data_IF_834657014057
#
_entry.id   IF_834657014057
#
_cell.length_a   1.000
_cell.length_b   1.000
_cell.length_c   1.000
_cell.angle_alpha   90.00
_cell.angle_beta   90.00
_cell.angle_gamma   90.00
#
_symmetry.space_group_name_H-M   'P 1'
#
loop_
_entity.id
_entity.type
_entity.pdbx_description
1 polymer ?
#
# COMPACT_ATOMS: atom_id res chain seq x y z
N UNK A 1 -2.64 -26.04 -17.20
CA UNK A 1 -3.47 -25.07 -17.47
C UNK A 1 -4.17 -25.39 -19.13
N UNK A 2 -5.25 -24.51 -19.50
CA UNK A 2 -5.45 -24.33 -20.50
C UNK A 2 -5.53 -23.16 -21.79
N UNK A 3 -6.12 -22.87 -22.62
CA UNK A 3 -6.80 -22.15 -23.50
C UNK A 3 -8.10 -21.64 -23.13
N UNK A 4 -7.85 -19.98 -22.68
CA UNK A 4 -9.07 -19.33 -21.92
C UNK A 4 -8.69 -19.38 -20.36
N UNK A 5 -7.64 -19.59 -19.77
CA UNK A 5 -6.81 -19.91 -18.28
C UNK A 5 -6.78 -18.45 -18.10
N UNK A 6 -6.92 -17.60 -16.48
CA UNK A 6 -6.09 -16.56 -16.72
C UNK A 6 -5.39 -16.47 -15.64
N UNK A 7 -4.44 -15.83 -15.99
CA UNK A 7 -2.57 -15.57 -15.35
C UNK A 7 -2.35 -14.30 -14.90
N UNK A 8 -1.61 -15.07 -13.73
CA UNK A 8 -1.35 -13.20 -13.07
C UNK A 8 -0.04 -12.20 -13.67
N UNK A 9 -0.11 -11.37 -14.15
CA UNK A 9 1.05 -10.67 -14.52
C UNK A 9 1.47 -9.44 -13.62
N UNK A 10 2.24 -8.45 -14.16
CA UNK A 10 2.63 -7.09 -13.81
C UNK A 10 2.38 -5.85 -14.26
N UNK A 11 1.38 -4.88 -14.48
CA UNK A 11 1.57 -4.22 -15.40
C UNK A 11 2.53 -2.63 -14.44
N UNK A 12 3.34 -2.25 -14.72
CA UNK A 12 4.23 -1.77 -14.13
C UNK A 12 4.28 -2.02 -12.56
N UNK A 13 3.61 -1.11 -11.46
CA UNK A 13 3.76 -1.22 -10.75
C UNK A 13 2.53 -2.03 -9.31
N UNK A 14 1.58 -2.85 -10.49
CA UNK A 14 0.35 -3.36 -10.54
C UNK A 14 0.41 -4.42 -10.67
N UNK A 15 -0.08 -5.69 -10.16
CA UNK A 15 -0.56 -7.26 -10.73
C UNK A 15 -1.73 -7.12 -11.18
N UNK A 16 -1.78 -7.38 -12.41
CA UNK A 16 -3.00 -7.94 -13.27
C UNK A 16 -3.45 -9.00 -13.94
N UNK A 17 -4.49 -9.19 -14.45
CA UNK A 17 -4.39 -10.45 -15.50
C UNK A 17 -4.54 -10.37 -16.92
N UNK A 18 -4.01 -11.34 -17.48
CA UNK A 18 -4.32 -11.96 -18.65
C UNK A 18 -4.27 -13.51 -19.32
N UNK A 19 -4.84 -13.26 -20.66
CA UNK A 19 -5.23 -14.86 -20.78
C UNK A 19 -4.41 -15.47 -21.47
N UNK A 20 -4.68 -16.76 -21.39
CA UNK A 20 -3.91 -17.97 -21.84
C UNK A 20 -4.93 -17.96 -23.39
N UNK A 21 -4.05 -17.34 -25.04
CA UNK A 21 -4.76 -17.43 -26.04
C UNK A 21 -4.18 -19.03 -26.65
N UNK A 22 -2.79 -19.55 -26.26
CA UNK A 22 -2.23 -20.54 -27.21
C UNK A 22 -1.48 -21.12 -26.41
N UNK A 23 -1.22 -22.79 -25.77
CA UNK A 23 -0.48 -23.30 -25.62
C UNK A 23 0.04 -24.69 -26.28
N UNK A 24 1.89 -24.38 -26.17
CA UNK A 24 2.42 -25.60 -26.84
C UNK A 24 3.09 -26.26 -25.78
N UNK A 25 3.53 -27.18 -25.98
CA UNK A 25 4.62 -27.93 -25.21
C UNK A 25 5.77 -28.61 -26.39
N UNK A 26 6.75 -28.86 -25.55
CA UNK A 26 7.84 -29.18 -25.84
C UNK A 26 9.17 -29.58 -25.00
N UNK A 27 9.82 -30.78 -25.20
CA UNK A 27 10.90 -31.55 -24.36
C UNK A 27 12.13 -30.52 -24.34
N UNK A 28 12.43 -30.82 -22.94
CA UNK A 28 13.99 -30.32 -22.85
C UNK A 28 14.74 -31.33 -22.19
N UNK A 29 16.03 -31.30 -22.01
CA UNK A 29 17.15 -31.43 -21.58
C UNK A 29 17.93 -30.94 -20.10
N UNK A 30 17.76 -29.86 -20.66
CA UNK A 30 18.55 -28.55 -19.51
C UNK A 30 17.34 -27.52 -19.61
N UNK A 31 17.83 -27.08 -18.54
CA UNK A 31 16.74 -26.37 -17.23
C UNK A 31 18.00 -25.26 -16.32
N UNK A 32 17.06 -24.56 -16.45
CA UNK A 32 17.93 -23.74 -14.75
C UNK A 32 16.94 -23.60 -13.60
N UNK A 33 17.31 -23.85 -12.55
CA UNK A 33 16.80 -23.39 -11.26
C UNK A 33 17.76 -21.79 -10.65
N UNK A 34 16.46 -20.70 -10.55
CA UNK A 34 17.25 -19.78 -10.74
C UNK A 34 16.74 -19.43 -9.14
N UNK A 35 17.57 -19.05 -8.05
CA UNK A 35 17.85 -18.81 -6.78
C UNK A 35 17.92 -17.54 -6.18
N UNK A 36 16.53 -17.11 -5.91
CA UNK A 36 16.18 -15.62 -5.24
C UNK A 36 16.41 -15.48 -3.86
N UNK A 37 16.18 -14.36 -3.27
CA UNK A 37 15.53 -13.78 -1.35
C UNK A 37 14.38 -15.06 -1.28
N UNK A 38 13.43 -14.80 -2.51
CA UNK A 38 12.37 -15.33 -1.75
C UNK A 38 11.57 -16.42 -2.46
N UNK A 39 12.04 -17.29 -2.90
CA UNK A 39 11.69 -18.05 -3.90
C UNK A 39 13.17 -19.05 -5.04
N UNK A 40 12.87 -20.36 -5.29
CA UNK A 40 13.67 -21.02 -6.60
C UNK A 40 12.62 -21.31 -7.11
N UNK A 41 12.58 -21.03 -8.41
CA UNK A 41 11.78 -21.73 -9.07
C UNK A 41 13.02 -22.26 -10.92
N UNK A 42 12.26 -23.67 -11.26
CA UNK A 42 12.55 -23.85 -12.62
C UNK A 42 12.25 -23.57 -13.95
N UNK A 43 13.38 -22.96 -14.39
CA UNK A 43 12.70 -22.78 -16.15
C UNK A 43 13.62 -22.82 -17.15
N UNK A 44 12.89 -22.81 -18.34
CA UNK A 44 14.11 -22.88 -19.14
C UNK A 44 15.23 -22.16 -19.58
N UNK A 45 16.64 -22.49 -20.24
CA UNK A 45 17.37 -21.17 -19.85
C UNK A 45 17.17 -20.34 -20.75
N UNK A 46 16.77 -20.03 -21.52
CA UNK A 46 16.20 -19.29 -23.06
C UNK A 46 15.30 -18.26 -22.33
N UNK A 47 14.14 -18.81 -20.75
CA UNK A 47 12.98 -18.12 -20.08
C UNK A 47 13.89 -16.36 -20.31
N UNK A 48 12.50 -15.38 -20.62
CA UNK A 48 13.24 -14.30 -19.91
C UNK A 48 12.38 -13.91 -18.73
N UNK A 49 13.24 -13.16 -18.03
CA UNK A 49 12.84 -12.64 -16.77
C UNK A 49 12.82 -10.76 -16.58
N UNK A 50 11.81 -10.40 -16.44
CA UNK A 50 11.77 -9.05 -16.03
C UNK A 50 12.81 -8.86 -14.73
N UNK A 51 13.58 -7.54 -15.53
CA UNK A 51 14.34 -7.09 -14.85
C UNK A 51 14.58 -5.57 -14.63
N UNK A 52 15.24 -4.57 -13.85
CA UNK A 52 14.94 -2.74 -14.60
C UNK A 52 15.35 -2.13 -15.59
N UNK A 53 16.47 -3.24 -16.56
CA UNK A 53 16.82 -2.64 -17.45
C UNK A 53 16.42 -3.34 -18.82
N UNK A 54 15.62 -3.82 -18.66
CA UNK A 54 14.30 -4.82 -19.64
C UNK A 54 14.29 -6.26 -19.21
N UNK A 55 14.56 -6.97 -19.98
CA UNK A 55 14.59 -8.28 -19.71
C UNK A 55 16.31 -9.50 -20.08
N UNK A 56 16.05 -10.22 -19.21
CA UNK A 56 17.31 -11.16 -19.02
C UNK A 56 17.04 -12.95 -19.51
N UNK A 57 17.98 -13.64 -19.72
CA UNK A 57 17.86 -14.69 -20.01
C UNK A 57 18.04 -15.31 -18.78
N UNK A 58 16.97 -16.22 -18.39
CA UNK A 58 17.47 -16.96 -16.99
C UNK A 58 18.43 -17.48 -16.26
N UNK A 59 19.16 -18.36 -17.51
CA UNK A 59 20.58 -18.31 -17.34
C UNK A 59 22.03 -17.78 -16.89
N UNK A 60 21.32 -16.42 -17.34
CA UNK A 60 22.53 -14.82 -17.32
C UNK A 60 21.31 -13.96 -15.59
N UNK A 61 20.60 -14.35 -15.38
CA UNK A 61 19.81 -13.64 -14.08
C UNK A 61 21.18 -13.50 -13.12
N UNK A 62 22.20 -14.35 -12.99
CA UNK A 62 22.70 -14.27 -11.54
C UNK A 62 23.62 -13.10 -10.94
N UNK A 63 23.53 -12.63 -10.11
CA UNK A 63 23.85 -11.26 -9.68
C UNK A 63 22.83 -10.22 -10.55
N UNK A 64 21.60 -10.41 -10.93
CA UNK A 64 20.90 -9.09 -11.30
C UNK A 64 19.45 -9.02 -10.40
N UNK A 65 18.44 -8.38 -10.43
CA UNK A 65 17.38 -7.91 -9.66
C UNK A 65 16.25 -8.06 -10.30
N UNK A 66 15.41 -9.19 -10.16
CA UNK A 66 13.93 -9.47 -10.54
C UNK A 66 12.72 -9.15 -10.02
N UNK A 67 11.49 -8.09 -11.45
CA UNK A 67 10.29 -8.05 -10.96
C UNK A 67 9.79 -8.91 -9.89
N UNK A 68 9.21 -8.88 -9.30
CA UNK A 68 8.63 -9.75 -7.99
C UNK A 68 7.41 -9.22 -7.08
N UNK A 69 6.34 -9.96 -7.59
CA UNK A 69 5.21 -9.50 -6.40
C UNK A 69 4.92 -11.05 -5.32
N UNK A 70 4.44 -10.62 -4.48
CA UNK A 70 4.47 -11.65 -2.97
C UNK A 70 3.10 -13.15 -3.50
N UNK A 71 3.16 -13.77 -4.32
CA UNK A 71 1.88 -14.63 -5.05
C UNK A 71 0.36 -14.83 -3.62
N UNK A 72 1.19 -14.92 -2.74
CA UNK A 72 0.02 -15.07 -1.56
C UNK A 72 -0.65 -14.16 -1.41
N UNK A 73 -0.54 -13.03 -2.35
CA UNK A 73 -1.46 -10.96 -2.26
C UNK A 73 -1.99 -11.64 -3.61
N UNK A 74 -1.91 -12.25 -4.48
CA UNK A 74 -2.58 -11.92 -5.74
C UNK A 74 -3.73 -12.30 -5.88
N UNK A 75 -4.64 -12.98 -4.95
CA UNK A 75 -6.33 -13.20 -4.77
C UNK A 75 -6.76 -12.15 -3.79
N UNK A 76 -5.90 -11.26 -3.81
CA UNK A 76 -6.40 -10.14 -2.66
C UNK A 76 -7.97 -9.26 -3.93
N UNK A 77 -8.70 -8.73 -3.23
CA UNK A 77 -9.54 -7.60 -3.70
C UNK A 77 -8.92 -6.11 -4.07
N UNK A 78 -8.67 -5.90 -4.81
CA UNK A 78 -7.66 -4.68 -5.22
C UNK A 78 -8.67 -3.23 -5.42
N UNK A 79 -8.60 -2.81 -4.06
CA UNK A 79 -10.11 -1.57 -4.68
C UNK A 79 -9.78 -0.35 -5.50
N UNK A 80 -10.44 0.54 -5.59
CA UNK A 80 -10.44 1.47 -6.37
C UNK A 80 -10.66 2.76 -5.66
N UNK A 81 -9.52 3.36 -5.35
CA UNK A 81 -9.41 4.50 -4.37
C UNK A 81 -9.42 5.54 -5.00
N UNK A 82 -10.74 6.34 -4.39
CA UNK A 82 -11.09 7.91 -5.07
C UNK A 82 -10.27 8.92 -4.06
N UNK A 83 -9.84 9.70 -4.91
CA UNK A 83 -9.43 11.11 -4.54
C UNK A 83 -10.63 12.03 -3.95
N UNK A 84 -10.24 12.98 -2.82
CA UNK A 84 -11.06 14.14 -2.42
C UNK A 84 -11.54 13.78 -1.23
N UNK A 85 -11.93 14.84 -0.55
CA UNK A 85 -12.86 14.72 0.88
C UNK A 85 -12.21 13.89 1.78
N UNK A 86 -12.88 12.36 1.26
CA UNK A 86 -13.38 11.04 2.14
C UNK A 86 -11.49 10.31 2.25
N UNK A 87 -11.18 10.67 1.30
CA UNK A 87 -9.47 9.67 1.31
C UNK A 87 -8.93 10.87 2.20
N UNK A 88 -8.76 11.59 1.90
CA UNK A 88 -7.93 12.84 2.98
C UNK A 88 -8.97 12.48 4.82
N UNK A 89 -9.97 12.79 5.09
CA UNK A 89 -10.44 11.97 6.18
C UNK A 89 -10.15 11.18 6.95
N UNK A 90 -10.30 9.91 5.79
CA UNK A 90 -9.83 8.31 6.16
C UNK A 90 -8.23 7.99 6.81
N UNK A 91 -7.10 8.96 5.92
CA UNK A 91 -6.50 8.74 6.10
C UNK A 91 -5.62 9.67 7.26
N UNK A 92 -6.36 10.98 7.82
CA UNK A 92 -6.10 11.85 8.43
C UNK A 92 -6.83 11.41 10.13
N UNK A 93 -8.25 10.54 9.54
CA UNK A 93 -8.40 9.90 11.12
C UNK A 93 -7.49 8.54 11.27
N UNK A 94 -7.08 8.16 10.25
CA UNK A 94 -6.10 6.68 10.71
C UNK A 94 -4.81 6.86 11.21
N UNK A 95 -4.18 8.25 10.61
CA UNK A 95 -3.15 8.56 11.53
C UNK A 95 -3.02 9.52 12.77
N UNK A 96 -4.41 10.22 13.26
CA UNK A 96 -4.38 10.33 14.51
C UNK A 96 -4.83 8.91 15.53
N UNK A 97 -6.33 8.82 15.19
CA UNK A 97 -6.72 7.83 16.26
C UNK A 97 -6.76 6.47 15.49
N UNK A 98 -6.52 5.92 14.67
CA UNK A 98 -6.74 4.75 13.70
C UNK A 98 -5.60 3.50 13.91
N UNK A 99 -5.58 2.69 13.79
CA UNK A 99 -5.25 0.95 13.92
C UNK A 99 -5.34 0.41 12.65
N UNK A 100 -3.69 0.51 12.26
CA UNK A 100 -3.18 -0.24 10.85
C UNK A 100 -2.75 -1.78 11.63
N UNK A 101 -3.37 -3.13 11.22
CA UNK A 101 -2.94 -4.21 11.69
C UNK A 101 -2.75 -5.06 10.81
N UNK A 102 -1.97 -6.09 11.15
CA UNK A 102 -1.67 -6.98 9.47
C UNK A 102 -2.40 -7.37 8.42
N UNK A 103 -3.68 -6.99 8.65
CA UNK A 103 -4.77 -7.21 7.52
C UNK A 103 -5.83 -6.53 7.81
N UNK A 104 -5.96 -5.62 8.51
CA UNK A 104 -6.73 -4.53 8.83
C UNK A 104 -6.54 -3.00 9.36
N UNK A 105 -7.73 -2.36 9.06
CA UNK A 105 -7.49 -0.75 9.51
C UNK A 105 -8.88 -0.72 10.04
N UNK A 106 -8.39 -0.31 11.70
CA UNK A 106 -9.82 -0.24 13.23
C UNK A 106 -9.32 0.95 13.51
N UNK A 107 -10.51 1.90 13.63
CA UNK A 107 -10.85 3.14 14.86
C UNK A 107 -11.61 2.48 15.64
N UNK A 108 -11.09 2.91 16.74
CA UNK A 108 -11.61 3.05 18.45
C UNK A 108 -11.70 4.32 18.56
N UNK A 109 -13.50 4.80 19.25
CA UNK A 109 -13.25 6.00 19.54
C UNK A 109 -13.98 6.60 20.19
N UNK A 110 -14.08 7.22 21.48
CA UNK A 110 -15.44 7.59 22.08
C UNK A 110 -16.60 8.16 21.59
N UNK A 111 -16.39 8.83 20.54
CA UNK A 111 -17.52 9.99 19.68
C UNK A 111 -17.85 9.25 18.85
N UNK A 112 -19.12 8.62 18.76
CA UNK A 112 -20.23 8.05 17.84
C UNK A 112 -20.02 9.05 16.48
N UNK A 113 -20.58 10.72 16.39
CA UNK A 113 -20.29 10.90 15.25
C UNK A 113 -19.23 10.67 14.69
N UNK A 114 -17.83 10.84 15.34
CA UNK A 114 -16.19 10.46 14.55
C UNK A 114 -16.62 8.99 13.82
N UNK A 115 -16.72 8.34 14.38
CA UNK A 115 -16.86 6.81 13.83
C UNK A 115 -17.77 6.80 13.04
N UNK A 116 -19.24 7.42 12.40
CA UNK A 116 -20.07 7.31 11.28
C UNK A 116 -19.25 8.16 10.80
N UNK A 117 -19.01 9.29 10.89
CA UNK A 117 -17.90 9.65 9.48
C UNK A 117 -16.51 9.14 9.25
N UNK A 118 -16.19 8.84 9.82
CA UNK A 118 -15.04 7.50 9.60
C UNK A 118 -15.50 6.65 8.50
N UNK A 119 -16.58 5.91 8.81
CA UNK A 119 -17.06 4.50 8.39
C UNK A 119 -17.96 5.24 6.83
N UNK A 120 -18.46 6.85 6.82
CA UNK A 120 -18.81 7.08 5.21
C UNK A 120 -17.85 7.41 4.66
N UNK A 121 -16.60 8.28 4.90
CA UNK A 121 -15.39 8.58 4.51
C UNK A 121 -14.65 7.02 3.78
N UNK A 122 -14.53 5.81 4.90
CA UNK A 122 -14.25 5.30 4.45
C UNK A 122 -14.39 4.12 2.99
N UNK A 123 -16.47 4.34 2.90
CA UNK A 123 -16.90 3.67 2.01
C UNK A 123 -16.97 4.63 0.96
N UNK A 124 -16.62 5.92 0.76
CA UNK A 124 -16.86 7.01 0.16
C UNK A 124 -15.11 6.82 -0.80
N UNK A 125 -14.27 6.53 -0.17
CA UNK A 125 -13.11 6.57 -0.90
C UNK A 125 -12.14 5.40 -1.66
N UNK A 126 -13.07 4.40 -0.67
CA UNK A 126 -12.81 2.72 -0.86
C UNK A 126 -14.15 2.02 -1.67
N UNK A 127 -15.09 2.58 -1.24
CA UNK A 127 -15.98 1.18 -1.15
C UNK A 127 -16.56 0.50 -0.55
N UNK A 128 -15.30 0.28 0.61
CA UNK A 128 -15.48 -0.94 1.67
C UNK A 128 -16.24 -0.12 2.52
N UNK A 129 -17.65 -1.23 2.60
CA UNK A 129 -18.94 -0.84 3.55
C UNK A 129 -18.01 -1.33 4.98
N UNK A 130 -18.46 -0.61 6.17
CA UNK A 130 -17.76 -0.79 7.30
C UNK A 130 -18.90 -0.45 8.27
N UNK A 131 -19.18 -1.40 9.52
CA UNK A 131 -20.11 -1.24 10.90
C UNK A 131 -19.54 -0.30 11.84
N UNK A 132 -20.34 0.90 12.19
CA UNK A 132 -19.81 1.23 13.95
C UNK A 132 -20.56 0.29 14.60
N UNK A 133 -19.68 -0.04 15.43
CA UNK A 133 -19.95 -1.11 16.52
C UNK A 133 -19.40 -0.55 17.93
N UNK A 134 -20.43 -0.27 18.89
CA UNK A 134 -20.38 -0.47 20.59
C UNK A 134 -19.35 -1.39 20.59
N UNK A 135 -18.25 -0.92 21.56
CA UNK A 135 -17.51 -1.34 22.17
C UNK A 135 -16.96 -0.91 23.77
N UNK A 136 -16.37 -2.01 24.33
CA UNK A 136 -15.48 -1.38 25.63
C UNK A 136 -14.64 -1.82 25.76
N UNK A 137 -13.69 -1.23 26.01
CA UNK A 137 -12.17 -1.26 26.12
C UNK A 137 -11.49 -0.99 27.29
N UNK A 138 -10.18 -0.83 27.53
CA UNK A 138 -9.69 -0.74 28.75
C UNK A 138 -8.82 0.63 28.83
N UNK A 139 -9.60 1.93 29.33
CA UNK A 139 -8.93 2.60 29.50
C UNK A 139 -7.84 2.95 30.42
N UNK A 140 -6.54 3.45 29.50
CA UNK A 140 -5.11 3.95 30.89
C UNK A 140 -5.45 5.11 31.41
N UNK A 141 -6.15 5.94 31.00
CA UNK A 141 -6.48 6.71 32.01
C UNK A 141 -7.43 7.05 32.50
N UNK A 142 -8.96 6.40 32.82
CA UNK A 142 -9.75 6.03 33.59
C UNK A 142 -9.58 5.18 34.11
N UNK A 143 -8.39 4.56 34.14
CA UNK A 143 -8.15 2.88 34.43
C UNK A 143 -9.41 1.97 35.02
N UNK A 144 -10.42 2.21 33.82
CA UNK A 144 -11.75 0.90 33.97
C UNK A 144 -12.05 0.97 32.52
N UNK A 145 -12.56 0.21 32.57
CA UNK A 145 -13.51 -0.29 31.22
C UNK A 145 -14.27 0.91 30.41
N UNK A 146 -14.39 1.56 29.40
CA UNK A 146 -15.12 2.41 28.88
C UNK A 146 -15.66 2.43 27.42
N UNK A 147 -17.00 2.36 27.68
CA UNK A 147 -17.50 2.51 26.28
C UNK A 147 -17.04 3.12 25.60
N UNK A 148 -17.00 2.91 23.92
CA UNK A 148 -16.83 3.51 22.63
C UNK A 148 -17.19 2.83 21.21
N UNK A 149 -17.12 3.39 20.47
CA UNK A 149 -17.12 2.75 18.86
C UNK A 149 -16.54 2.08 18.27
N UNK A 150 -16.13 1.41 17.50
CA UNK A 150 -15.34 0.82 16.41
C UNK A 150 -15.69 0.60 15.28
N UNK A 151 -14.84 1.10 14.47
CA UNK A 151 -15.45 0.51 12.44
C UNK A 151 -13.75 0.04 12.47
N UNK A 152 -14.51 -1.30 11.74
CA UNK A 152 -13.21 -1.92 11.37
C UNK A 152 -13.39 -2.66 9.72
N UNK A 153 -12.49 -2.43 9.36
CA UNK A 153 -12.46 -2.89 7.98
C UNK A 153 -11.54 -4.60 8.26
N UNK A 154 -11.35 -5.91 7.91
CA UNK A 154 -10.50 -6.60 7.25
C UNK A 154 -10.65 -6.66 5.85
N UNK A 155 -9.14 -6.20 5.66
CA UNK A 155 -8.75 -5.98 3.90
C UNK A 155 -6.97 -6.16 4.03
N UNK A 156 -6.46 -6.95 3.70
CA UNK A 156 -5.03 -6.70 3.93
C UNK A 156 -4.45 -5.74 2.49
N UNK A 157 -5.47 -5.65 1.20
CA UNK A 157 -4.95 -4.41 0.29
C UNK A 157 -5.18 -3.24 0.76
N UNK A 158 -5.99 -2.71 1.92
CA UNK A 158 -5.97 -1.33 2.57
C UNK A 158 -4.94 -1.37 3.40
N UNK A 159 -5.12 -2.60 4.31
CA UNK A 159 -3.80 -2.30 5.45
C UNK A 159 -2.27 -2.08 4.73
N UNK A 160 -1.90 -2.89 3.70
CA UNK A 160 -0.77 -2.57 2.91
C UNK A 160 -0.87 -0.95 2.26
N UNK A 161 -1.37 -0.57 2.07
CA UNK A 161 -1.95 0.81 1.02
C UNK A 161 -2.00 1.68 2.28
N UNK A 162 -2.39 1.89 3.46
CA UNK A 162 -1.77 2.64 4.35
C UNK A 162 -0.62 2.96 5.05
N UNK A 163 0.00 1.44 5.00
CA UNK A 163 1.35 1.45 5.11
C UNK A 163 2.29 2.43 4.62
N UNK A 164 1.53 1.96 2.86
CA UNK A 164 2.50 2.88 2.02
C UNK A 164 2.33 4.30 2.17
N UNK A 165 1.10 4.90 2.15
CA UNK A 165 0.87 5.88 2.16
C UNK A 165 1.78 6.56 3.81
N UNK A 166 2.08 6.07 4.69
CA UNK A 166 2.92 6.35 5.82
C UNK A 166 4.06 6.29 5.50
N UNK A 167 4.61 5.82 4.42
CA UNK A 167 6.21 5.68 4.54
C UNK A 167 6.63 4.38 4.93
N UNK A 168 5.81 2.95 5.42
CA UNK A 168 6.15 1.92 5.21
C UNK A 168 5.44 1.62 6.43
N UNK A 169 5.17 2.57 7.84
CA UNK A 169 5.32 1.99 8.87
C UNK A 169 3.75 2.84 9.83
N UNK A 170 2.83 2.28 10.38
CA UNK A 170 1.73 3.10 10.43
C UNK A 170 1.26 3.47 11.92
N UNK A 171 2.40 3.14 12.45
CA UNK A 171 2.36 3.56 13.95
C UNK A 171 2.85 4.61 14.47
N UNK A 172 1.74 5.22 14.99
CA UNK A 172 1.42 6.98 15.03
C UNK A 172 3.01 7.78 15.73
N UNK A 173 4.05 6.89 15.98
CA UNK A 173 5.45 7.78 16.19
C UNK A 173 6.27 7.26 15.54
N UNK A 174 5.91 6.76 13.92
CA UNK A 174 7.05 6.59 13.36
C UNK A 174 6.56 6.85 11.80
N UNK A 175 5.21 6.69 11.76
CA UNK A 175 4.67 7.45 10.44
C UNK A 175 5.45 8.50 9.70
N UNK A 176 5.86 8.48 8.90
CA UNK A 176 6.04 9.85 7.73
C UNK A 176 4.20 10.55 7.53
N UNK A 177 4.32 11.91 7.02
CA UNK A 177 3.60 12.27 6.47
C UNK A 177 2.94 11.98 5.23
N UNK A 178 1.65 11.56 5.41
CA UNK A 178 1.21 10.80 4.20
C UNK A 178 1.04 12.17 2.95
N UNK A 179 2.12 11.62 2.27
CA UNK A 179 2.13 12.67 0.74
C UNK A 179 0.75 12.76 0.04
N UNK A 180 0.31 11.14 0.28
CA UNK A 180 -0.67 11.45 -0.63
C UNK A 180 -2.51 12.01 -0.73
N UNK A 181 -2.03 12.77 0.52
CA UNK A 181 -3.41 13.88 1.04
C UNK A 181 -2.92 14.65 -0.15
N UNK A 182 -1.97 15.02 -0.04
CA UNK A 182 -1.74 16.42 -1.18
C UNK A 182 -2.03 16.25 -2.47
N UNK A 183 -3.02 15.28 -2.89
CA UNK A 183 -3.32 15.02 -4.02
C UNK A 183 -4.23 16.24 -4.78
N UNK A 184 -4.90 17.24 -4.47
CA UNK A 184 -5.85 18.53 -4.38
C UNK A 184 -6.10 19.30 -3.04
N UNK A 185 -6.42 19.77 -2.82
CA UNK A 185 -7.25 21.11 -1.72
C UNK A 185 -8.12 20.87 -1.19
N UNK A 186 -8.93 19.75 -1.38
CA UNK A 186 -10.30 19.15 -0.98
C UNK A 186 -9.47 17.86 -0.50
N UNK A 187 -8.79 16.64 -1.14
CA UNK A 187 -8.35 15.94 -0.19
C UNK A 187 -7.39 16.42 1.11
N UNK A 188 -6.49 17.57 0.48
CA UNK A 188 -5.80 17.89 2.05
C UNK A 188 -6.84 18.68 3.06
N UNK A 189 -8.08 19.03 2.67
CA UNK A 189 -9.37 19.82 3.92
C UNK A 189 -9.22 18.31 4.89
N UNK A 190 -9.96 17.59 4.09
CA UNK A 190 -10.45 15.80 4.60
C UNK A 190 -9.77 15.66 5.82
N UNK A 191 -7.75 15.42 5.34
CA UNK A 191 -6.62 14.64 5.87
C UNK A 191 -6.84 16.02 7.43
N UNK A 192 -7.38 17.53 7.29
CA UNK A 192 -7.11 18.32 8.54
C UNK A 192 -8.14 17.76 9.41
N UNK A 193 -9.33 17.99 8.41
CA UNK A 193 -10.32 17.51 9.56
C UNK A 193 -10.47 16.63 10.16
N UNK A 194 -9.82 14.96 9.38
CA UNK A 194 -9.70 13.43 9.98
C UNK A 194 -9.16 13.37 11.47
N UNK A 195 -7.68 14.30 10.39
CA UNK A 195 -6.39 14.32 12.11
C UNK A 195 -7.25 15.49 13.38
N UNK A 196 -7.92 16.48 12.59
CA UNK A 196 -8.56 17.37 14.43
C UNK A 196 -9.57 16.67 14.65
N UNK A 197 -10.54 15.53 14.15
CA UNK A 197 -11.38 15.12 15.06
C UNK A 197 -10.58 13.75 15.68
N UNK A 198 -9.41 13.08 15.41
CA UNK A 198 -8.89 12.30 16.37
C UNK A 198 -8.03 13.41 17.61
N UNK A 199 -7.27 13.55 17.06
CA UNK A 199 -5.92 14.05 17.81
C UNK A 199 -5.73 15.80 17.62
N UNK A 200 -6.96 16.48 17.15
CA UNK A 200 -7.20 17.69 17.62
C UNK A 200 -8.17 18.45 18.06
N UNK A 201 -8.12 19.56 17.87
CA UNK A 201 -9.78 20.52 18.09
C UNK A 201 -9.67 22.04 17.38
N UNK A 202 -10.75 21.99 17.48
CA UNK A 202 -11.16 23.45 16.39
C UNK A 202 -11.18 24.09 18.23
N UNK A 203 -10.55 25.47 17.42
CA UNK A 203 -10.73 26.78 18.37
C UNK A 203 -12.28 27.19 18.44
N UNK A 204 -12.72 27.49 20.01
CA UNK A 204 -13.91 28.39 19.96
C UNK A 204 -13.22 29.73 19.99
N UNK A 205 -12.37 30.39 19.86
CA UNK A 205 -12.32 31.78 19.54
C UNK A 205 -11.49 32.70 18.65
N UNK A 206 -11.41 31.43 17.65
CA UNK A 206 -10.82 32.26 15.82
C UNK A 206 -10.98 30.20 15.29
N UNK A 207 -10.92 31.37 13.65
CA UNK A 207 -11.23 30.25 12.73
C UNK A 207 -9.59 29.55 12.51
N UNK A 208 -9.44 28.24 13.10
CA UNK A 208 -8.85 27.50 13.12
C UNK A 208 -9.04 26.20 13.95
N UNK A 209 -8.13 25.90 14.09
CA UNK A 209 -7.93 24.40 14.70
C UNK A 209 -5.95 24.06 15.15
N UNK A 210 -6.12 23.22 16.18
CA UNK A 210 -4.77 22.68 16.46
C UNK A 210 -4.66 21.39 16.75
N UNK A 211 -4.04 20.69 15.73
CA UNK A 211 -3.47 19.11 15.85
C UNK A 211 -2.11 19.00 17.17
N UNK A 212 -2.14 17.93 17.89
CA UNK A 212 -1.63 17.46 18.72
C UNK A 212 -0.83 16.07 18.18
N UNK A 213 0.72 16.43 18.53
CA UNK A 213 1.19 14.90 18.38
C UNK A 213 2.51 14.66 18.91
N UNK A 214 2.70 13.52 19.11
CA UNK A 214 4.57 13.35 19.42
C UNK A 214 5.07 13.10 18.66
N UNK A 215 4.86 13.01 17.53
CA UNK A 215 5.60 13.22 16.25
C UNK A 215 5.94 14.22 15.50
N UNK A 216 7.10 14.64 15.93
CA UNK A 216 7.47 16.03 15.70
C UNK A 216 8.15 16.53 14.05
N UNK A 217 8.70 15.23 13.37
CA UNK A 217 8.79 15.21 12.11
C UNK A 217 7.62 15.19 11.10
N UNK A 218 6.99 14.68 11.96
CA UNK A 218 5.42 15.18 11.06
C UNK A 218 4.69 16.34 11.05
N UNK A 219 4.65 16.90 12.21
CA UNK A 219 3.82 18.60 12.14
C UNK A 219 4.83 19.07 11.47
N UNK A 220 6.21 18.90 11.62
CA UNK A 220 6.96 19.99 11.00
C UNK A 220 7.00 19.85 9.40
N UNK A 221 6.92 19.00 8.78
CA UNK A 221 6.12 18.77 7.57
C UNK A 221 5.17 19.11 7.30
N UNK A 222 4.36 19.14 8.02
CA UNK A 222 2.82 19.72 7.43
C UNK A 222 2.53 20.92 7.50
N UNK A 223 3.23 21.75 8.70
CA UNK A 223 3.55 23.11 8.82
C UNK A 223 4.23 23.71 8.00
N UNK A 224 5.16 23.06 7.17
CA UNK A 224 5.83 23.57 6.04
C UNK A 224 4.60 23.56 4.37
N UNK A 225 3.89 22.57 4.13
CA UNK A 225 2.87 22.33 3.48
C UNK A 225 1.62 23.20 3.73
N UNK A 226 1.47 23.76 5.18
CA UNK A 226 0.43 25.02 5.62
C UNK A 226 1.24 26.60 5.72
N UNK A 227 2.35 26.30 5.55
CA UNK A 227 2.80 27.67 5.66
C UNK A 227 2.97 28.10 7.27
N UNK A 228 2.92 27.51 8.09
CA UNK A 228 3.16 27.82 9.41
C UNK A 228 4.02 27.70 10.28
N UNK A 229 4.29 28.44 11.02
CA UNK A 229 5.93 28.28 11.79
C UNK A 229 5.25 27.68 12.65
N UNK A 230 6.01 26.50 13.24
CA UNK A 230 6.26 25.47 14.18
C UNK A 230 7.25 25.30 14.62
N UNK A 231 7.50 25.05 16.30
CA UNK A 231 8.71 24.80 17.57
C UNK A 231 7.81 23.91 18.10
N UNK A 232 8.47 22.82 18.05
CA UNK A 232 8.44 21.44 18.75
C UNK A 232 8.70 21.84 20.22
N UNK A 233 7.67 21.32 21.37
CA UNK A 233 7.96 21.23 22.22
C UNK A 233 8.98 20.68 22.87
N UNK A 234 10.21 21.49 23.98
CA UNK A 234 11.19 20.51 24.50
C UNK A 234 11.39 19.84 25.69
N UNK A 235 10.34 19.05 25.84
CA UNK A 235 9.98 17.64 26.61
C UNK A 235 9.30 16.60 26.34
N UNK A 236 9.06 15.33 27.11
CA UNK A 236 8.26 14.48 26.42
C UNK A 236 7.20 14.38 26.27
N UNK A 237 6.53 15.39 26.38
CA UNK A 237 5.13 16.15 25.92
C UNK A 237 4.80 16.25 24.31
N UNK A 238 3.22 15.57 23.66
CA UNK A 238 3.21 15.61 22.71
C UNK A 238 3.03 17.50 22.10
N UNK A 239 3.92 18.19 21.12
CA UNK A 239 3.61 19.37 20.03
C UNK A 239 2.48 19.26 19.81
N UNK A 240 2.22 20.67 19.72
CA UNK A 240 0.84 21.05 18.85
C UNK A 240 1.23 22.28 17.64
N UNK A 241 0.73 21.80 16.75
CA UNK A 241 0.45 22.97 15.67
C UNK A 241 -1.18 23.55 15.57
N UNK A 242 -0.53 24.86 15.28
CA UNK A 242 -1.64 25.91 14.79
C UNK A 242 -1.88 25.94 13.50
N UNK A 243 -3.29 25.20 13.10
CA UNK A 243 -3.62 25.65 11.95
C UNK A 243 -4.75 26.54 11.55
N UNK A 244 -4.74 27.52 11.20
CA UNK A 244 -5.54 28.90 10.52
C UNK A 244 -6.49 28.46 9.76
N UNK A 245 -7.41 28.81 9.73
CA UNK A 245 -8.41 28.63 8.27
C UNK A 245 -8.15 28.96 7.33
N UNK A 246 -7.57 30.49 6.96
CA UNK A 246 -6.80 30.96 6.03
C UNK A 246 -5.37 30.77 5.72
N UNK A 247 -5.07 29.41 5.62
CA UNK A 247 -4.00 28.78 5.30
C UNK A 247 -3.47 28.74 3.93
N UNK A 248 -4.80 28.64 2.91
CA UNK A 248 -4.43 28.39 1.90
C UNK A 248 -4.24 29.60 1.22
N UNK A 249 -4.35 31.02 1.76
CA UNK A 249 -3.80 32.41 1.01
C UNK A 249 -2.72 32.43 1.65
N UNK A 250 -1.95 31.50 1.96
CA UNK A 250 -0.48 31.51 1.36
C UNK A 250 0.70 30.85 0.76
N UNK A 251 -0.58 30.57 0.08
CA UNK A 251 -0.06 29.97 -1.25
C UNK A 251 0.91 28.59 -1.43
N UNK A 252 1.35 28.39 -0.38
CA UNK A 252 2.28 27.36 0.56
C UNK A 252 1.86 25.72 -0.38
N UNK A 253 0.90 25.78 0.03
CA UNK A 253 0.34 23.92 -0.41
C UNK A 253 0.62 23.80 -2.16
N UNK A 254 1.15 23.16 -2.44
CA UNK A 254 1.38 23.03 -3.87
C UNK A 254 0.92 20.83 -4.05
N UNK A 255 -0.10 21.07 -5.19
CA UNK A 255 -0.56 19.31 -5.44
C UNK A 255 0.61 18.67 -5.34
N UNK A 256 0.45 17.33 -5.63
CA UNK A 256 1.44 16.07 -5.95
C UNK A 256 0.78 15.42 -6.22
N UNK A 257 1.34 14.05 -6.90
CA UNK A 257 0.97 13.00 -7.83
C UNK A 257 1.70 12.06 -7.03
N UNK A 258 0.91 11.23 -5.93
CA UNK A 258 0.96 10.48 -5.59
C UNK A 258 0.27 8.94 -5.95
N UNK A 259 1.12 7.78 -5.67
CA UNK A 259 -0.03 6.56 -6.39
C UNK A 259 -1.41 6.72 -4.98
N UNK A 260 -2.07 6.35 -5.70
CA UNK A 260 -3.48 6.12 -4.78
C UNK A 260 -3.57 4.57 -4.67
N UNK A 261 -3.18 3.86 -5.80
CA UNK A 261 -3.06 2.49 -6.03
C UNK A 261 -1.90 1.89 -5.21
N UNK A 262 -2.24 0.61 -4.66
CA UNK A 262 -0.97 0.18 -3.76
C UNK A 262 -0.06 -0.64 -4.61
N UNK A 263 1.24 -0.25 -4.61
CA UNK A 263 2.26 -0.78 -5.10
C UNK A 263 2.75 -2.13 -5.15
N UNK A 264 1.89 -3.02 -5.99
CA UNK A 264 2.40 -4.55 -5.78
C UNK A 264 3.87 -5.38 -6.38
N UNK A 265 4.25 -4.36 -6.86
CA UNK A 265 5.36 -5.28 -7.42
C UNK A 265 7.12 -4.67 -6.53
N UNK A 266 7.92 -4.94 -6.45
CA UNK A 266 9.51 -5.12 -5.59
C UNK A 266 10.33 -5.35 -6.08
N UNK A 267 11.95 -5.39 -6.32
CA UNK A 267 12.94 -6.28 -6.75
C UNK A 267 13.02 -6.92 -5.74
N UNK A 268 13.80 -7.87 -6.48
CA UNK A 268 14.10 -9.57 -5.77
C UNK A 268 15.75 -9.71 -6.23
N UNK A 269 16.49 -9.86 -5.69
CA UNK A 269 17.80 -10.36 -6.57
C UNK A 269 18.03 -11.97 -6.83
N UNK A 270 18.71 -12.10 -7.33
CA UNK A 270 19.20 -13.66 -7.89
C UNK A 270 20.16 -13.54 -7.50
N UNK A 271 20.58 -15.02 -6.30
CA UNK A 271 21.39 -15.18 -6.02
C UNK A 271 22.37 -16.05 -6.58
N UNK A 272 21.74 -17.13 -6.88
CA UNK A 272 22.53 -18.41 -7.83
C UNK A 272 21.24 -18.61 -9.22
N UNK A 273 22.39 -18.98 -10.28
CA UNK A 273 21.60 -20.19 -11.66
C UNK A 273 22.18 -20.86 -11.58
N UNK A 274 21.10 -22.00 -11.14
CA UNK A 274 21.76 -23.65 -11.04
C UNK A 274 21.46 -24.34 -12.55
N UNK A 275 22.25 -24.98 -13.12
CA UNK A 275 22.01 -25.61 -14.52
C UNK A 275 21.30 -27.18 -13.67
N UNK A 276 19.90 -27.13 -14.24
CA UNK A 276 19.36 -28.62 -13.98
C UNK A 276 19.40 -29.57 -14.98
N UNK A 277 19.82 -30.38 -14.84
CA UNK A 277 19.73 -31.57 -16.18
C UNK A 277 18.66 -33.08 -16.21
N UNK A 278 17.86 -33.24 -17.12
CA UNK A 278 17.19 -34.22 -17.22
C UNK A 278 18.67 -35.72 -16.68
N UNK A 279 18.06 -36.47 -15.47
CA UNK A 279 18.61 -37.85 -15.13
C UNK A 279 17.84 -38.63 -16.08
N UNK A 280 18.91 -39.35 -16.70
CA UNK A 280 19.02 -40.46 -17.46
C UNK A 280 17.93 -40.34 -18.97
N UNK A 281 16.69 -41.25 -19.46
CA UNK A 281 16.48 -40.79 -20.97
C UNK A 281 15.06 -40.33 -21.20
N UNK A 282 14.69 -39.86 -19.73
CA UNK A 282 13.29 -38.81 -20.01
C UNK A 282 13.68 -37.64 -19.69
N UNK A 283 13.08 -36.77 -21.00
CA UNK A 283 13.34 -35.10 -21.21
C UNK A 283 12.40 -34.22 -19.92
N UNK A 284 12.36 -33.03 -19.78
CA UNK A 284 11.79 -32.60 -18.87
C UNK A 284 10.20 -32.68 -19.84
N UNK A 285 9.41 -31.79 -19.50
CA UNK A 285 8.30 -31.04 -20.57
C UNK A 285 8.30 -29.79 -20.27
N UNK A 286 8.28 -29.17 -20.72
CA UNK A 286 7.99 -27.70 -20.76
C UNK A 286 6.73 -27.08 -21.46
N UNK A 287 6.15 -25.75 -20.70
CA UNK A 287 4.82 -25.53 -21.33
C UNK A 287 4.96 -23.81 -21.92
N UNK A 288 4.54 -23.66 -22.80
CA UNK A 288 4.75 -22.31 -23.59
C UNK A 288 3.35 -21.59 -23.77
N UNK A 289 3.10 -20.39 -23.68
CA UNK A 289 1.75 -20.20 -23.41
C UNK A 289 1.91 -18.67 -24.01
N UNK A 290 1.34 -18.43 -25.03
CA UNK A 290 0.65 -17.16 -25.77
C UNK A 290 -0.41 -16.29 -24.98
N UNK A 291 -0.15 -14.83 -24.46
CA UNK A 291 -0.41 -14.77 -23.56
C UNK A 291 -1.68 -12.83 -23.97
N UNK A 292 -2.76 -12.93 -24.10
CA UNK A 292 -3.37 -11.91 -24.29
C UNK A 292 -4.27 -10.98 -23.19
N UNK A 293 -4.26 -9.66 -22.87
CA UNK A 293 -3.69 -8.62 -23.73
C UNK A 293 -2.02 -8.41 -23.19
N UNK A 294 -1.80 -9.01 -22.51
CA UNK A 294 -0.18 -8.90 -21.88
C UNK A 294 0.59 -10.23 -22.20
N UNK A 295 1.71 -9.86 -22.81
CA UNK A 295 2.60 -10.93 -23.09
C UNK A 295 3.28 -12.10 -22.13
N UNK A 296 3.28 -11.09 -21.17
CA UNK A 296 4.34 -12.09 -19.91
C UNK A 296 2.70 -12.59 -18.68
N UNK A 297 3.83 -13.05 -17.59
CA UNK A 297 3.18 -13.81 -16.36
C UNK A 297 4.11 -14.10 -15.56
N UNK A 298 3.54 -14.56 -14.26
CA UNK A 298 4.39 -14.72 -13.04
C UNK A 298 4.45 -16.16 -13.22
N UNK A 299 5.93 -16.17 -12.14
CA UNK A 299 6.40 -17.38 -12.28
C UNK A 299 6.99 -17.77 -10.40
N UNK A 300 6.05 -17.97 -10.11
CA UNK A 300 6.47 -18.16 -8.18
C UNK A 300 7.21 -16.50 -8.01
N UNK A 301 5.56 -15.75 -8.69
CA UNK A 301 5.79 -14.42 -8.26
C UNK A 301 6.68 -13.07 -8.91
N UNK A 302 7.86 -13.54 -9.73
CA UNK A 302 8.44 -13.05 -10.84
C UNK A 302 8.24 -13.07 -11.42
N UNK A 303 8.53 -11.79 -12.84
CA UNK A 303 8.20 -11.34 -13.93
C UNK A 303 8.41 -12.32 -15.12
N UNK A 304 8.14 -13.08 -16.26
CA UNK A 304 8.50 -14.00 -17.29
C UNK A 304 7.67 -13.73 -18.11
N UNK A 305 8.02 -13.69 -19.23
CA UNK A 305 7.78 -13.59 -20.59
C UNK A 305 8.37 -14.65 -21.56
N UNK A 306 7.83 -14.98 -22.61
CA UNK A 306 8.39 -15.44 -23.89
C UNK A 306 9.67 -14.91 -24.80
N UNK A 307 10.24 -15.61 -25.38
CA UNK A 307 11.34 -15.01 -25.93
C UNK A 307 10.78 -14.58 -27.47
N UNK A 308 9.35 -14.72 -28.01
CA UNK A 308 8.96 -14.75 -28.88
C UNK A 308 7.71 -13.09 -28.77
#
# INVERSE_FOLDING_TARGET
MSVGCRVWTMDGSRTVQTTVAELAAAEARHLVDVVTDHATFTVAPEQLLGSPDGWVHAHDAAGTVLAWTPARKLCRERLTVRPGYDLGYLVGATCSDGTVGKNYVSLVVNDRAFAERYAKSLLGATGLAARVQAVVRPSGYLQREAPGFRVRVVSSYLADLMRQYTGGDAHHQRQRFPRVVLHDRDTFEGFLDGYTDGDGCRSKRWSGRVLISANVPFLAELAGVIGARFTPRTAELASHLVVVDNWPSRGTFRPERHPLELIESSWTEVREVRPRRAAGTKPFTLYSYRLEPYPDFLVHGHLARQPW
#
